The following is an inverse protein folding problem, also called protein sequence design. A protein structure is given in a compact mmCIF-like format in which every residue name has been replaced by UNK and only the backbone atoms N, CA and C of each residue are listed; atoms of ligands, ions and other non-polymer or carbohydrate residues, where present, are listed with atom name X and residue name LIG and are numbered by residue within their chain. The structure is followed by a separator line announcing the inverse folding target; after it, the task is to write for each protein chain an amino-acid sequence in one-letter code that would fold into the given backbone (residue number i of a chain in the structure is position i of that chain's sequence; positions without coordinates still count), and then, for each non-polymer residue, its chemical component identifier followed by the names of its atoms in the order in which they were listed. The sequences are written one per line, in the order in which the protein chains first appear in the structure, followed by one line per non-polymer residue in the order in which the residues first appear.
data_IF_302069064857
#
_entry.id   IF_302069064857
#
_cell.length_a   1.000
_cell.length_b   1.000
_cell.length_c   1.000
_cell.angle_alpha   90.00
_cell.angle_beta   90.00
_cell.angle_gamma   90.00
#
_symmetry.space_group_name_H-M   'P 1'
#
loop_
_entity.id
_entity.type
_entity.pdbx_description
1 polymer ?
#
# COMPACT_ATOMS: atom_id res chain seq x y z
N UNK A 1 14.42 -19.39 -9.76
CA UNK A 1 14.69 -18.45 -9.11
C UNK A 1 14.00 -16.74 -9.44
N UNK A 2 14.34 -16.54 -10.92
CA UNK A 2 13.37 -15.61 -10.83
C UNK A 2 11.79 -15.60 -11.03
N UNK A 3 11.42 -16.72 -11.05
CA UNK A 3 9.40 -16.98 -11.06
C UNK A 3 9.43 -16.64 -9.71
N UNK A 4 9.85 -17.32 -8.57
CA UNK A 4 9.62 -17.20 -6.96
C UNK A 4 10.09 -15.37 -6.84
N UNK A 5 11.06 -14.60 -7.25
CA UNK A 5 11.27 -13.99 -6.98
C UNK A 5 10.37 -12.76 -6.92
N UNK A 6 9.24 -12.57 -8.47
CA UNK A 6 8.55 -11.84 -8.81
C UNK A 6 7.01 -12.41 -8.44
N UNK A 7 6.61 -13.75 -7.80
CA UNK A 7 5.78 -14.10 -6.97
C UNK A 7 5.77 -13.29 -5.56
N UNK A 8 7.07 -13.47 -5.37
CA UNK A 8 7.26 -12.63 -4.15
C UNK A 8 6.79 -11.14 -3.83
N UNK A 9 7.32 -10.79 -4.96
CA UNK A 9 7.08 -9.45 -5.21
C UNK A 9 5.87 -9.21 -5.35
N UNK A 10 4.79 -10.07 -6.10
CA UNK A 10 3.44 -9.55 -6.03
C UNK A 10 2.39 -10.01 -4.85
N UNK A 11 2.96 -10.99 -4.27
CA UNK A 11 2.55 -11.23 -2.73
C UNK A 11 2.79 -9.81 -1.89
N UNK A 12 4.20 -9.13 -1.89
CA UNK A 12 4.47 -8.26 -1.27
C UNK A 12 3.21 -7.23 -1.25
N UNK A 13 3.45 -6.93 -2.80
CA UNK A 13 2.06 -5.78 -3.63
C UNK A 13 0.26 -6.32 -2.69
N UNK A 14 0.20 -7.19 -2.75
CA UNK A 14 -0.65 -7.83 -2.33
C UNK A 14 -1.04 -7.33 -0.97
N UNK A 15 0.24 -7.29 0.20
CA UNK A 15 -0.03 -6.83 1.54
C UNK A 15 -0.16 -5.10 1.36
N UNK A 16 -0.36 -4.47 0.57
CA UNK A 16 -0.13 -3.00 0.46
C UNK A 16 1.61 -2.60 0.95
N UNK A 17 2.22 -3.33 0.79
CA UNK A 17 3.95 -3.00 0.68
C UNK A 17 4.49 -2.46 -0.94
N UNK A 18 5.43 -0.99 -0.68
CA UNK A 18 5.93 -1.46 -2.11
C UNK A 18 6.97 -2.31 -2.57
N UNK A 19 7.43 -2.20 -3.60
CA UNK A 19 8.21 -3.31 -3.79
C UNK A 19 9.47 -2.69 -4.90
N UNK A 20 10.55 -2.64 -4.63
CA UNK A 20 11.25 -2.11 -5.45
C UNK A 20 12.14 -3.53 -6.52
N UNK A 21 12.64 -4.06 -7.58
CA UNK A 21 13.01 -4.81 -8.45
C UNK A 21 14.03 -4.14 -9.21
N UNK A 22 15.25 -5.37 -9.39
CA UNK A 22 16.28 -5.33 -10.28
C UNK A 22 16.09 -6.64 -10.82
N UNK A 23 16.45 -6.15 -12.54
CA UNK A 23 16.79 -7.07 -13.40
C UNK A 23 17.75 -7.38 -13.92
N UNK A 24 18.66 -7.86 -13.91
CA UNK A 24 19.65 -7.54 -15.10
C UNK A 24 19.47 -8.06 -16.74
N UNK A 25 19.76 -6.70 -17.46
CA UNK A 25 18.87 -6.85 -18.83
C UNK A 25 19.98 -7.00 -19.82
N UNK A 26 21.05 -6.87 -19.22
CA UNK A 26 22.55 -7.34 -20.55
C UNK A 26 23.63 -7.63 -19.43
N UNK A 27 24.50 -8.36 -20.13
CA UNK A 27 25.85 -8.61 -19.64
C UNK A 27 26.79 -8.79 -21.00
N UNK A 28 27.78 -8.43 -20.85
CA UNK A 28 28.95 -8.17 -21.85
C UNK A 28 30.64 -8.74 -20.57
N UNK A 29 31.19 -9.32 -21.72
CA UNK A 29 32.75 -10.18 -20.50
C UNK A 29 32.40 -10.94 -19.02
N UNK A 30 33.15 -11.16 -18.65
CA UNK A 30 33.06 -11.56 -17.45
C UNK A 30 32.45 -11.25 -16.38
N UNK A 31 30.79 -11.75 -15.85
CA UNK A 31 30.03 -10.90 -15.03
C UNK A 31 30.01 -12.42 -14.01
N UNK A 32 29.50 -11.71 -12.53
CA UNK A 32 29.17 -12.80 -11.82
C UNK A 32 27.45 -12.98 -12.20
N UNK A 33 27.14 -12.22 -12.28
CA UNK A 33 25.15 -12.08 -12.95
C UNK A 33 25.26 -13.34 -14.19
N UNK A 34 23.55 -13.29 -14.44
CA UNK A 34 23.36 -13.77 -15.34
C UNK A 34 21.84 -13.28 -15.97
N UNK A 35 22.01 -13.04 -17.29
CA UNK A 35 20.54 -12.27 -18.12
C UNK A 35 19.19 -12.60 -17.32
N UNK A 36 18.35 -12.04 -16.80
CA UNK A 36 17.10 -12.45 -16.31
C UNK A 36 17.08 -12.50 -14.71
N UNK A 37 18.43 -12.31 -14.22
CA UNK A 37 18.82 -12.88 -12.49
C UNK A 37 17.60 -11.14 -12.20
N UNK A 38 16.78 -11.53 -11.24
CA UNK A 38 16.44 -10.72 -10.46
C UNK A 38 16.34 -10.92 -8.96
N UNK A 39 16.66 -9.69 -8.49
CA UNK A 39 16.61 -9.46 -7.28
C UNK A 39 15.16 -8.40 -6.65
N UNK A 40 14.29 -8.65 -5.71
CA UNK A 40 13.27 -7.90 -5.35
C UNK A 40 13.40 -7.37 -3.80
N UNK A 41 13.17 -6.28 -2.91
CA UNK A 41 13.15 -5.74 -1.95
C UNK A 41 12.05 -5.03 -1.45
N UNK A 42 11.21 -4.96 0.21
CA UNK A 42 10.54 -4.11 0.53
C UNK A 42 11.38 -2.73 1.39
N UNK A 43 10.80 -1.94 2.09
CA UNK A 43 11.89 -1.59 3.24
C UNK A 43 12.50 -2.19 4.00
N UNK A 44 12.35 -3.73 4.30
CA UNK A 44 13.01 -4.22 5.55
C UNK A 44 13.14 -5.85 4.81
N UNK A 45 12.91 -6.18 4.03
CA UNK A 45 13.06 -7.48 3.10
C UNK A 45 13.95 -7.56 1.86
N UNK A 46 14.43 -8.83 1.22
CA UNK A 46 15.38 -8.89 0.25
C UNK A 46 15.05 -10.24 0.04
N UNK A 47 14.49 -10.59 -1.74
CA UNK A 47 14.60 -11.80 -2.22
C UNK A 47 14.94 -11.70 -3.31
N UNK A 48 15.73 -12.86 -3.55
CA UNK A 48 16.53 -13.07 -4.85
C UNK A 48 17.79 -12.77 -4.84
N UNK A 49 18.48 -12.13 -5.98
CA UNK A 49 19.76 -12.05 -6.45
C UNK A 49 19.76 -11.19 -7.98
N UNK A 50 20.61 -10.80 -8.01
CA UNK A 50 21.49 -10.45 -9.18
C UNK A 50 23.21 -10.70 -9.54
N UNK A 51 23.08 -11.21 -8.66
CA UNK A 51 24.68 -11.81 -8.84
C UNK A 51 25.72 -10.94 -8.30
N UNK A 52 26.68 -11.72 -7.67
CA UNK A 52 27.63 -10.91 -7.07
C UNK A 52 28.03 -9.85 -5.61
N UNK A 53 28.35 -10.33 -4.84
CA UNK A 53 28.20 -9.59 -3.51
C UNK A 53 28.32 -7.77 -3.87
N UNK A 54 29.17 -7.55 -4.12
CA UNK A 54 29.82 -6.15 -4.83
C UNK A 54 28.50 -5.23 -5.51
N UNK A 55 28.04 -6.20 -6.56
CA UNK A 55 27.39 -5.54 -7.20
C UNK A 55 25.82 -5.66 -6.34
N UNK A 56 25.46 -6.49 -6.17
CA UNK A 56 24.14 -6.83 -5.44
C UNK A 56 24.20 -5.27 -4.13
N UNK A 57 25.48 -5.60 -3.52
CA UNK A 57 25.05 -4.32 -2.22
C UNK A 57 24.61 -3.08 -2.88
N UNK A 58 25.66 -2.34 -4.02
CA UNK A 58 25.22 -1.58 -4.65
C UNK A 58 23.94 -1.94 -5.36
N UNK A 59 23.14 -2.34 -5.84
CA UNK A 59 22.02 -2.45 -5.91
C UNK A 59 20.69 -2.25 -4.78
N UNK A 60 21.29 -2.98 -3.85
CA UNK A 60 19.91 -3.14 -3.27
C UNK A 60 19.91 -1.51 -2.31
N UNK A 61 20.86 -0.96 -2.29
CA UNK A 61 21.16 0.34 -1.60
C UNK A 61 20.51 1.46 -2.41
N UNK A 62 20.61 1.49 -3.77
CA UNK A 62 20.20 1.93 -4.89
C UNK A 62 18.53 1.81 -4.40
N UNK A 63 18.22 0.65 -5.16
CA UNK A 63 16.72 0.50 -4.60
C UNK A 63 15.95 0.90 -3.51
N UNK A 64 16.87 0.60 -2.28
CA UNK A 64 16.32 1.36 -0.71
C UNK A 64 16.30 3.00 -1.09
N UNK A 65 16.98 4.08 -1.49
CA UNK A 65 16.81 5.14 -1.77
C UNK A 65 15.45 5.26 -2.85
N UNK A 66 15.43 4.36 -3.59
CA UNK A 66 14.58 4.85 -4.89
C UNK A 66 12.63 4.28 -4.05
N UNK A 67 12.91 3.37 -3.47
CA UNK A 67 11.65 3.17 -2.57
C UNK A 67 11.27 4.19 -1.35
N UNK A 68 11.65 4.39 -0.87
CA UNK A 68 11.95 5.33 -0.07
C UNK A 68 11.17 6.85 0.02
N UNK A 69 12.08 7.57 -1.05
CA UNK A 69 11.77 8.55 -2.06
C UNK A 69 10.55 8.26 -2.84
N UNK A 70 9.93 6.90 -3.77
CA UNK A 70 9.08 6.85 -4.24
C UNK A 70 7.24 7.39 -3.60
N UNK A 71 7.07 8.48 -4.58
CA UNK A 71 5.26 8.64 -4.14
C UNK A 71 4.26 8.06 -5.20
N UNK A 72 5.53 7.96 -6.94
CA UNK A 72 4.99 7.41 -7.64
C UNK A 72 5.85 5.88 -8.29
N UNK A 73 5.15 5.24 -9.21
CA UNK A 73 6.17 4.05 -9.77
C UNK A 73 7.01 4.75 -10.41
N UNK A 74 8.46 4.41 -10.30
CA UNK A 74 9.28 5.12 -11.44
C UNK A 74 10.62 4.06 -11.48
N UNK A 75 11.36 4.16 -12.51
CA UNK A 75 12.54 3.25 -12.70
C UNK A 75 13.39 3.87 -13.62
N UNK A 76 14.58 3.66 -13.53
CA UNK A 76 16.26 3.69 -14.55
C UNK A 76 16.61 2.60 -14.74
N UNK A 77 17.39 2.58 -15.37
CA UNK A 77 18.83 1.53 -15.75
C UNK A 77 20.06 1.90 -15.59
N UNK A 78 20.48 1.37 -14.76
CA UNK A 78 22.16 1.42 -14.74
C UNK A 78 22.88 0.78 -14.76
N UNK A 79 24.24 0.52 -15.68
CA UNK A 79 25.58 0.06 -16.30
C UNK A 79 26.68 0.31 -15.13
N UNK A 80 26.87 -1.17 -14.57
CA UNK A 80 27.76 -0.98 -13.87
C UNK A 80 28.72 -1.46 -14.87
N UNK A 81 30.25 -0.82 -14.12
CA UNK A 81 31.50 -1.56 -14.95
C UNK A 81 32.09 -2.44 -13.65
N UNK A 82 32.46 -3.71 -13.88
CA UNK A 82 33.15 -4.45 -12.65
C UNK A 82 34.15 -4.38 -12.93
N UNK A 83 35.27 -2.98 -13.45
CA UNK A 83 36.83 -3.16 -12.71
C UNK A 83 36.91 -1.59 -12.56
N UNK A 84 37.94 -1.47 -11.57
CA UNK A 84 38.28 0.07 -11.46
C UNK A 84 38.66 0.96 -12.41
N UNK A 85 38.91 0.60 -13.30
CA UNK A 85 39.01 1.40 -14.38
C UNK A 85 38.07 1.61 -15.75
N UNK A 86 36.81 1.20 -15.37
CA UNK A 86 35.55 1.31 -16.37
C UNK A 86 35.15 2.80 -16.51
N UNK A 87 35.32 3.06 -18.06
CA UNK A 87 35.32 4.43 -18.37
C UNK A 87 34.13 4.30 -19.16
N UNK A 88 33.59 5.43 -19.85
CA UNK A 88 32.39 5.37 -20.58
C UNK A 88 31.27 6.48 -19.90
N UNK A 89 30.43 6.80 -20.87
CA UNK A 89 29.43 7.47 -20.70
C UNK A 89 28.33 6.44 -19.96
N UNK A 90 27.84 7.28 -19.18
CA UNK A 90 27.15 6.26 -18.03
C UNK A 90 27.10 5.21 -17.08
N UNK A 91 28.55 4.54 -17.86
CA UNK A 91 29.27 3.62 -16.12
C UNK A 91 29.59 3.92 -15.09
N UNK A 92 28.49 3.12 -14.45
CA UNK A 92 29.14 3.45 -12.88
C UNK A 92 30.34 2.59 -12.62
N UNK A 93 31.49 2.90 -11.89
CA UNK A 93 32.61 1.46 -11.97
C UNK A 93 32.37 0.98 -10.44
N UNK A 94 32.53 -0.31 -10.02
CA UNK A 94 32.48 -1.10 -9.39
C UNK A 94 33.63 -1.81 -8.96
N UNK A 95 34.45 -1.78 -8.17
CA UNK A 95 35.45 -2.32 -7.59
C UNK A 95 35.23 -3.83 -7.39
N UNK A 96 35.50 -4.58 -8.54
CA UNK A 96 35.61 -5.93 -8.37
C UNK A 96 36.52 -6.71 -9.37
N UNK A 97 36.97 -8.00 -9.19
CA UNK A 97 38.15 -8.64 -9.95
C UNK A 97 37.48 -9.28 -11.31
N UNK A 98 36.12 -8.22 -11.80
CA UNK A 98 35.40 -9.23 -13.08
C UNK A 98 35.64 -7.78 -13.89
N UNK A 99 35.95 -8.61 -15.13
CA UNK A 99 36.31 -7.20 -16.21
C UNK A 99 35.15 -6.39 -17.11
N UNK A 100 33.99 -7.46 -16.95
CA UNK A 100 32.89 -7.00 -17.72
C UNK A 100 32.25 -5.77 -17.16
N UNK A 101 30.75 -6.07 -17.67
CA UNK A 101 30.03 -4.73 -17.66
C UNK A 101 28.74 -5.81 -17.24
N UNK A 102 27.55 -4.91 -16.38
CA UNK A 102 26.20 -5.33 -16.15
C UNK A 102 25.20 -4.45 -16.70
N UNK A 103 24.11 -4.50 -17.14
CA UNK A 103 22.93 -3.24 -17.12
C UNK A 103 21.73 -4.28 -16.70
N UNK A 104 21.44 -3.13 -15.16
CA UNK A 104 20.32 -3.76 -14.79
C UNK A 104 18.88 -2.74 -14.51
N UNK A 105 17.92 -3.17 -15.07
CA UNK A 105 16.70 -2.16 -14.73
C UNK A 105 16.49 -2.33 -13.64
N UNK A 106 16.29 -1.35 -12.93
CA UNK A 106 16.00 -0.79 -11.83
C UNK A 106 14.35 -0.29 -11.33
N UNK A 107 13.55 -0.63 -10.77
CA UNK A 107 11.78 -0.75 -10.33
C UNK A 107 11.19 -0.60 -9.61
N UNK A 108 10.03 0.95 -9.38
CA UNK A 108 9.69 1.07 -8.05
C UNK A 108 8.10 0.55 -8.41
N UNK A 109 7.73 -0.63 -7.51
CA UNK A 109 6.08 -0.48 -8.41
C UNK A 109 5.35 -0.29 -6.39
N UNK A 110 4.22 0.32 -6.84
CA UNK A 110 3.42 0.93 -6.02
C UNK A 110 2.18 0.41 -5.45
N UNK A 111 2.01 -0.44 -4.55
CA UNK A 111 0.40 -1.15 -4.64
C UNK A 111 -0.50 -0.70 -5.08
N UNK A 112 -1.32 -1.40 -5.74
CA UNK A 112 -2.88 -0.33 -6.01
C UNK A 112 -3.68 -0.29 -4.52
N UNK A 113 -4.33 0.76 -4.40
CA UNK A 113 -5.10 1.25 -3.67
C UNK A 113 -6.11 0.05 -2.98
N UNK A 114 -6.44 -0.71 -1.97
CA UNK A 114 -7.41 -1.18 -1.74
C UNK A 114 -8.33 -0.74 -0.43
N UNK A 115 -9.46 -0.89 -0.80
CA UNK A 115 -10.20 -0.14 0.95
C UNK A 115 -11.05 -0.84 1.18
N UNK A 116 -11.31 -0.73 1.84
CA UNK A 116 -12.38 -1.87 3.06
C UNK A 116 -13.46 -0.81 3.53
N UNK A 117 -14.64 -1.19 3.31
CA UNK A 117 -15.73 -0.45 3.12
C UNK A 117 -16.54 -1.37 4.43
N UNK A 118 -16.80 -0.62 5.50
CA UNK A 118 -17.66 -1.34 6.81
C UNK A 118 -18.62 -0.48 6.94
N UNK A 119 -19.47 -1.39 6.37
CA UNK A 119 -20.86 -0.63 6.24
C UNK A 119 -21.58 -0.67 4.65
N UNK A 120 -22.22 -1.80 3.53
CA UNK A 120 -22.21 -1.64 2.48
C UNK A 120 -23.41 -0.91 1.78
N UNK A 121 -23.75 0.23 2.90
CA UNK A 121 -25.30 0.81 2.61
C UNK A 121 -24.65 1.81 0.83
N UNK A 122 -25.83 3.05 0.81
CA UNK A 122 -25.47 3.61 -0.63
C UNK A 122 -23.97 4.24 -0.73
N UNK A 123 -23.60 5.09 0.30
CA UNK A 123 -22.30 5.15 0.08
C UNK A 123 -21.14 4.24 -0.18
N UNK A 124 -21.37 3.46 0.55
CA UNK A 124 -20.45 2.24 0.16
C UNK A 124 -20.39 1.22 -1.52
N UNK A 125 -21.73 2.26 -1.50
CA UNK A 125 -22.16 1.23 -3.39
C UNK A 125 -21.35 2.20 -3.96
N UNK A 126 -21.79 3.77 -3.61
CA UNK A 126 -21.16 4.84 -4.47
C UNK A 126 -19.55 5.02 -4.85
N UNK A 127 -18.80 4.51 -3.83
CA UNK A 127 -17.74 4.96 -3.61
C UNK A 127 -17.01 2.99 -4.15
N UNK A 128 -17.63 2.15 -4.22
CA UNK A 128 -17.32 0.69 -4.92
C UNK A 128 -17.44 1.18 -6.61
N UNK A 129 -18.91 1.58 -7.09
CA UNK A 129 -18.73 1.99 -8.11
C UNK A 129 -17.59 3.06 -9.08
N UNK A 130 -17.19 4.48 -8.01
CA UNK A 130 -15.99 4.94 -8.21
C UNK A 130 -14.59 4.14 -8.23
N UNK A 131 -14.59 2.65 -7.65
CA UNK A 131 -13.19 2.74 -7.75
C UNK A 131 -13.03 1.63 -9.16
N UNK A 132 -14.29 1.60 -9.28
CA UNK A 132 -14.10 0.36 -11.10
C UNK A 132 -13.29 1.36 -12.29
N UNK A 133 -13.53 2.29 -12.28
CA UNK A 133 -12.78 2.78 -13.44
C UNK A 133 -11.50 3.25 -12.98
N UNK A 134 -10.80 3.42 -12.08
CA UNK A 134 -9.53 3.76 -11.39
C UNK A 134 -8.82 2.10 -11.41
N UNK A 135 -9.10 1.07 -11.42
CA UNK A 135 -9.08 -0.21 -11.61
C UNK A 135 -8.75 -0.19 -9.60
N UNK A 136 -8.98 0.59 -8.97
CA UNK A 136 -9.04 0.32 -7.29
C UNK A 136 -9.86 -1.33 -6.92
N UNK A 137 -8.97 -1.85 -5.81
CA UNK A 137 -9.99 -2.83 -5.48
C UNK A 137 -10.41 -2.48 -4.09
N UNK A 138 -11.80 -2.67 -3.72
CA UNK A 138 -12.10 -2.87 -2.73
C UNK A 138 -13.22 -3.72 -1.83
N UNK A 139 -13.33 -3.96 -0.78
CA UNK A 139 -13.61 -5.30 -0.07
C UNK A 139 -15.26 -4.40 0.94
N UNK A 140 -16.18 -5.51 1.08
CA UNK A 140 -17.22 -5.02 2.13
C UNK A 140 -17.14 -5.80 2.97
N UNK A 141 -17.35 -5.60 3.99
CA UNK A 141 -17.84 -5.80 5.82
C UNK A 141 -19.41 -5.41 5.84
N UNK A 142 -19.72 -5.90 6.40
CA UNK A 142 -21.51 -5.36 6.64
C UNK A 142 -22.12 -6.64 7.91
N UNK A 143 -22.92 -6.50 8.85
CA UNK A 143 -23.49 -7.29 9.92
C UNK A 143 -24.85 -7.57 9.20
N UNK A 144 -25.67 -7.18 8.25
CA UNK A 144 -26.72 -7.41 7.59
C UNK A 144 -26.05 -8.00 6.03
N UNK A 145 -26.78 -9.11 5.66
CA UNK A 145 -26.32 -10.34 4.77
C UNK A 145 -26.85 -9.16 3.54
N UNK A 146 -27.84 -8.45 3.22
CA UNK A 146 -27.96 -7.60 1.94
C UNK A 146 -27.02 -6.60 1.19
N UNK A 147 -26.17 -6.18 2.51
CA UNK A 147 -25.50 -5.06 2.02
C UNK A 147 -23.86 -5.80 2.52
N UNK A 148 -23.99 -6.91 2.58
CA UNK A 148 -22.35 -7.74 3.06
C UNK A 148 -21.63 -7.96 1.41
N UNK A 149 -22.38 -7.85 0.60
CA UNK A 149 -21.88 -7.99 -0.81
C UNK A 149 -21.80 -7.15 -1.54
N UNK A 150 -20.81 -6.50 -2.41
CA UNK A 150 -21.02 -5.16 -3.73
C UNK A 150 -20.19 -6.07 -4.85
N UNK A 151 -20.80 -5.65 -5.67
CA UNK A 151 -20.65 -6.27 -7.24
C UNK A 151 -19.00 -5.83 -7.69
N UNK A 152 -17.80 -6.49 -7.76
CA UNK A 152 -16.71 -6.26 -7.93
C UNK A 152 -15.72 -6.16 -6.63
N UNK A 153 -16.28 -6.59 -5.31
CA UNK A 153 -15.29 -6.77 -3.99
C UNK A 153 -14.48 -7.56 -4.02
N UNK A 154 -13.44 -7.39 -4.03
CA UNK A 154 -12.39 -8.82 -3.73
C UNK A 154 -12.88 -10.08 -2.34
N UNK A 155 -12.97 -9.12 -1.74
CA UNK A 155 -13.45 -9.70 -0.49
C UNK A 155 -14.45 -9.44 -0.05
N UNK A 156 -15.61 -10.59 1.07
CA UNK A 156 -16.68 -9.43 1.03
C UNK A 156 -17.18 -11.01 2.61
N UNK A 157 -17.64 -9.87 3.68
CA UNK A 157 -17.41 -10.61 5.12
C UNK A 157 -19.10 -9.86 5.47
N UNK A 158 -19.84 -11.21 5.93
CA UNK A 158 -20.89 -10.99 6.25
C UNK A 158 -20.29 -11.43 7.66
N UNK A 159 -20.44 -10.48 8.63
CA UNK A 159 -20.20 -10.98 10.25
C UNK A 159 -20.44 -9.32 10.88
N UNK A 160 -20.94 -9.52 12.14
CA UNK A 160 -21.25 -8.49 13.19
C UNK A 160 -19.12 -7.89 13.16
N UNK A 161 -19.06 -6.71 13.67
CA UNK A 161 -17.98 -5.81 13.87
C UNK A 161 -16.92 -6.80 14.64
N UNK A 162 -17.10 -7.25 16.05
CA UNK A 162 -16.55 -8.14 16.84
C UNK A 162 -16.27 -9.23 15.95
N UNK A 163 -16.69 -10.09 15.41
CA UNK A 163 -16.15 -11.61 14.70
C UNK A 163 -15.38 -10.95 13.35
N UNK A 164 -15.55 -9.97 12.85
CA UNK A 164 -14.45 -9.53 11.85
C UNK A 164 -13.01 -9.24 12.92
N UNK A 165 -13.50 -8.45 13.14
CA UNK A 165 -12.08 -7.52 13.71
C UNK A 165 -11.19 -8.95 14.97
N UNK A 166 -11.80 -10.11 15.41
CA UNK A 166 -11.51 -11.26 15.58
C UNK A 166 -10.17 -11.90 14.92
N UNK A 167 -10.78 -12.29 13.94
CA UNK A 167 -10.08 -12.81 12.63
C UNK A 167 -8.68 -12.19 12.07
N UNK A 168 -8.86 -10.64 12.24
CA UNK A 168 -7.61 -9.58 11.81
C UNK A 168 -6.60 -9.79 12.75
N UNK A 169 -5.64 -9.15 12.22
CA UNK A 169 -4.46 -8.51 12.90
C UNK A 169 -3.95 -6.90 12.58
N UNK A 170 -2.80 -6.31 13.09
CA UNK A 170 -2.10 -5.48 12.25
C UNK A 170 -1.52 -6.15 11.00
N UNK A 171 -1.46 -6.84 10.91
CA UNK A 171 -0.65 -7.76 9.65
C UNK A 171 -1.23 -7.85 8.29
N UNK A 172 -2.56 -8.57 8.89
CA UNK A 172 -3.77 -8.58 7.54
C UNK A 172 -4.41 -7.71 7.39
N UNK A 173 -4.59 -6.39 8.82
CA UNK A 173 -5.42 -5.12 8.05
C UNK A 173 -4.34 -4.78 7.18
N UNK A 174 -2.83 -4.48 7.12
CA UNK A 174 -1.99 -3.77 5.85
C UNK A 174 -2.22 -4.10 4.70
N UNK A 175 -3.03 -5.37 4.44
CA UNK A 175 -3.66 -5.16 3.03
C UNK A 175 -4.44 -4.05 2.88
N UNK A 176 -5.31 -3.25 3.57
CA UNK A 176 -6.11 -2.41 2.98
C UNK A 176 -5.35 -1.25 3.24
N UNK A 177 -5.12 -0.15 2.14
CA UNK A 177 -4.67 1.19 1.97
C UNK A 177 -5.66 2.15 2.68
N UNK A 178 -6.59 1.76 3.00
CA UNK A 178 -8.42 2.78 3.48
C UNK A 178 -9.10 1.94 4.05
N UNK A 179 -9.81 2.04 5.69
CA UNK A 179 -10.59 1.73 5.88
C UNK A 179 -11.58 2.55 6.06
N UNK A 180 -13.06 2.68 5.90
CA UNK A 180 -14.15 3.92 5.78
C UNK A 180 -15.16 3.43 6.40
N UNK A 181 -15.35 3.08 7.82
CA UNK A 181 -16.71 3.16 8.73
C UNK A 181 -17.91 4.00 7.66
N UNK A 182 -18.85 3.56 7.60
CA UNK A 182 -19.80 3.33 6.83
C UNK A 182 -20.88 3.27 7.22
N UNK A 183 -21.19 2.52 8.04
CA UNK A 183 -22.15 1.98 9.09
C UNK A 183 -23.49 2.81 9.22
N UNK A 184 -24.81 2.61 9.47
CA UNK A 184 -25.89 3.23 9.89
C UNK A 184 -26.07 2.94 11.67
N UNK A 185 -25.54 2.10 11.95
CA UNK A 185 -25.59 2.24 13.54
C UNK A 185 -24.07 2.47 14.48
N UNK A 186 -24.67 3.32 14.83
CA UNK A 186 -23.26 3.75 16.07
C UNK A 186 -22.81 3.27 16.58
N UNK A 187 -23.91 2.15 17.06
CA UNK A 187 -23.13 0.89 18.28
C UNK A 187 -21.63 0.29 17.42
N UNK A 188 -21.67 0.00 16.38
CA UNK A 188 -21.18 -0.71 15.39
C UNK A 188 -19.71 0.21 14.80
N UNK A 189 -20.19 1.21 14.40
CA UNK A 189 -19.31 2.20 14.02
C UNK A 189 -18.17 2.63 14.98
N UNK A 190 -18.66 2.63 16.11
CA UNK A 190 -18.03 2.12 17.78
C UNK A 190 -17.15 1.58 17.74
N UNK A 191 -17.80 0.26 18.26
CA UNK A 191 -16.53 -1.13 18.20
C UNK A 191 -15.87 -1.26 17.01
N UNK A 192 -15.85 -0.63 15.72
CA UNK A 192 -15.26 -0.62 14.56
C UNK A 192 -14.26 0.10 14.68
N UNK A 193 -14.05 1.09 15.14
CA UNK A 193 -13.17 2.54 15.03
C UNK A 193 -12.40 1.75 16.15
N UNK A 194 -12.94 1.59 17.46
CA UNK A 194 -12.00 1.54 18.86
C UNK A 194 -11.33 -0.30 18.40
N UNK A 195 -12.02 -1.10 17.87
CA UNK A 195 -11.06 -2.35 17.46
C UNK A 195 -10.18 -2.17 16.83
N UNK A 196 -10.34 -1.60 15.25
CA UNK A 196 -9.14 -0.91 14.47
C UNK A 196 -8.17 -0.18 14.90
N UNK A 197 -8.38 0.88 15.84
CA UNK A 197 -7.68 1.75 16.72
C UNK A 197 -6.49 0.51 17.45
N UNK A 198 -7.24 -0.33 18.27
CA UNK A 198 -6.40 -1.44 19.06
C UNK A 198 -6.07 -2.68 18.32
N UNK A 199 -5.95 -2.72 17.28
CA UNK A 199 -5.41 -3.67 16.36
C UNK A 199 -4.31 -2.98 15.52
N UNK A 200 -3.93 -1.56 16.06
CA UNK A 200 -2.90 -0.77 15.84
C UNK A 200 -2.86 -0.81 14.01
N UNK A 201 -3.71 -0.56 13.36
CA UNK A 201 -4.26 -0.43 12.16
C UNK A 201 -3.37 0.96 11.89
N UNK A 202 -2.32 0.96 10.32
CA UNK A 202 -1.65 1.92 9.97
C UNK A 202 -1.71 2.37 8.51
N UNK A 203 -2.97 2.23 8.14
CA UNK A 203 -3.72 2.86 6.73
C UNK A 203 -4.39 3.95 7.39
N UNK A 204 -4.96 4.46 6.00
CA UNK A 204 -5.99 5.62 6.55
C UNK A 204 -7.15 5.18 6.59
N UNK A 205 -7.69 5.46 7.91
CA UNK A 205 -9.13 5.70 8.51
C UNK A 205 -9.88 6.91 8.30
N UNK A 206 -11.18 6.51 7.95
CA UNK A 206 -12.08 7.42 7.72
C UNK A 206 -13.35 6.93 8.00
N UNK A 207 -14.11 8.10 8.65
CA UNK A 207 -15.66 7.98 9.44
C UNK A 207 -16.48 8.98 8.68
N UNK A 208 -17.50 8.37 8.34
CA UNK A 208 -18.51 9.25 7.69
C UNK A 208 -19.59 9.35 9.05
N UNK A 209 -19.84 11.18 9.35
CA UNK A 209 -20.34 11.27 10.40
C UNK A 209 -20.55 12.96 10.45
N UNK A 210 -20.75 13.31 11.75
CA UNK A 210 -21.50 14.51 11.94
C UNK A 210 -19.84 14.94 13.05
N UNK A 211 -19.98 16.52 13.42
CA UNK A 211 -18.98 16.78 14.20
C UNK A 211 -19.24 16.50 15.43
N UNK A 212 -20.63 16.02 15.64
CA UNK A 212 -20.86 15.13 16.77
C UNK A 212 -20.82 13.83 17.19
N UNK A 213 -21.16 13.05 16.34
CA UNK A 213 -20.96 11.84 16.00
C UNK A 213 -19.24 11.80 16.33
N UNK A 214 -18.26 12.30 16.34
CA UNK A 214 -17.10 12.12 16.05
C UNK A 214 -16.72 12.77 17.47
N UNK A 215 -17.06 13.60 18.42
CA UNK A 215 -16.93 14.46 19.60
C UNK A 215 -17.50 13.26 20.59
N UNK A 216 -18.46 12.15 20.46
CA UNK A 216 -18.98 10.72 20.59
C UNK A 216 -17.78 10.18 20.55
N UNK A 217 -17.54 9.74 19.80
CA UNK A 217 -16.38 8.30 19.72
C UNK A 217 -15.48 9.08 20.02
N UNK A 218 -14.73 9.74 19.82
CA UNK A 218 -13.21 10.54 20.70
C UNK A 218 -13.37 10.59 22.02
N UNK A 219 -14.72 10.52 22.66
CA UNK A 219 -14.54 10.36 24.18
C UNK A 219 -14.49 8.68 24.47
N UNK A 220 -15.36 7.78 23.78
CA UNK A 220 -15.45 6.85 24.26
C UNK A 220 -13.72 6.08 23.98
N UNK A 221 -13.54 6.18 22.70
CA UNK A 221 -12.46 5.98 22.26
C UNK A 221 -11.18 6.19 23.62
N UNK A 222 -10.99 6.86 24.30
CA UNK A 222 -10.60 8.00 25.03
C UNK A 222 -10.55 7.43 26.64
N UNK A 223 -11.77 6.98 26.80
CA UNK A 223 -12.48 6.40 27.88
C UNK A 223 -11.76 4.92 27.96
N UNK A 224 -11.65 4.61 26.47
CA UNK A 224 -11.11 2.85 26.03
C UNK A 224 -9.32 3.01 26.24
N UNK A 225 -8.93 3.67 25.93
CA UNK A 225 -7.18 4.09 26.87
C UNK A 225 -6.74 4.36 25.23
N UNK A 226 -7.30 4.12 24.19
CA UNK A 226 -7.07 5.19 22.87
C UNK A 226 -6.10 6.99 23.05
N UNK A 227 -4.98 6.59 22.38
CA UNK A 227 -4.48 7.76 22.64
C UNK A 227 -5.03 9.58 21.86
N UNK A 228 -5.11 10.20 22.37
CA UNK A 228 -5.29 11.88 21.34
C UNK A 228 -4.46 11.89 19.85
N UNK A 229 -3.69 11.56 20.29
CA UNK A 229 -2.50 11.11 19.12
C UNK A 229 -3.03 10.00 17.82
N UNK A 230 -3.05 8.96 18.30
CA UNK A 230 -4.15 7.96 17.48
C UNK A 230 -4.63 8.57 16.61
N UNK A 231 -6.03 9.63 17.69
CA UNK A 231 -7.46 9.73 17.21
C UNK A 231 -7.09 10.96 16.31
N UNK A 232 -5.88 11.65 16.10
CA UNK A 232 -5.52 12.75 15.40
C UNK A 232 -5.35 12.12 14.41
N UNK A 233 -5.26 11.23 13.67
CA UNK A 233 -4.51 10.09 12.68
C UNK A 233 -6.21 9.84 11.95
N UNK A 234 -7.23 9.85 12.10
CA UNK A 234 -8.89 9.78 11.84
C UNK A 234 -9.04 10.64 11.11
N UNK A 235 -9.46 10.25 10.32
CA UNK A 235 -10.12 11.41 9.02
C UNK A 235 -12.00 11.44 9.41
N UNK A 236 -12.48 12.62 10.55
CA UNK A 236 -13.84 12.24 10.61
C UNK A 236 -14.28 13.78 10.98
N UNK A 237 -15.61 14.32 10.01
CA UNK A 237 -15.72 13.81 9.15
C UNK A 237 -15.31 13.27 7.80
N UNK A 238 -15.57 12.36 7.25
CA UNK A 238 -14.61 11.67 5.85
C UNK A 238 -15.26 13.13 4.97
N UNK A 239 -13.93 13.22 3.84
CA UNK A 239 -13.91 13.98 2.75
C UNK A 239 -13.92 15.40 3.35
N UNK A 240 -14.18 16.30 2.19
CA UNK A 240 -14.22 17.63 1.75
C UNK A 240 -15.30 18.20 2.45
N UNK A 241 -15.60 19.69 3.02
CA UNK A 241 -16.69 20.02 3.79
C UNK A 241 -17.03 21.48 2.69
N UNK A 242 -17.91 20.85 1.96
CA UNK A 242 -18.63 21.54 0.80
C UNK A 242 -19.89 21.08 0.66
N UNK A 243 -20.64 20.51 1.97
CA UNK A 243 -21.81 20.83 2.08
C UNK A 243 -22.38 19.59 1.03
N UNK A 244 -21.80 18.29 0.96
CA UNK A 244 -22.44 16.98 0.08
C UNK A 244 -24.08 16.75 1.24
N UNK A 245 -24.69 16.51 0.00
CA UNK A 245 -26.52 16.08 0.49
C UNK A 245 -26.42 14.78 -0.07
N UNK A 246 -26.00 14.16 -1.17
CA UNK A 246 -26.20 12.88 -1.45
C UNK A 246 -24.56 12.04 -1.50
N UNK A 247 -25.31 10.55 -1.46
CA UNK A 247 -24.08 9.88 -1.31
C UNK A 247 -23.21 10.08 -2.28
N UNK A 248 -23.39 10.08 -3.33
CA UNK A 248 -22.43 10.12 -4.48
C UNK A 248 -21.85 11.32 -4.27
N UNK A 249 -22.25 12.83 -3.73
CA UNK A 249 -21.50 13.82 -3.44
C UNK A 249 -20.34 13.15 -2.78
N UNK A 250 -20.91 12.79 -1.15
CA UNK A 250 -19.78 12.39 -0.54
C UNK A 250 -18.87 10.94 -0.93
N UNK A 251 -19.06 10.37 -2.11
CA UNK A 251 -18.00 9.38 -2.15
C UNK A 251 -16.91 10.46 -3.27
N UNK A 252 -17.29 11.72 -4.02
CA UNK A 252 -16.73 12.68 -4.75
C UNK A 252 -15.69 13.34 -3.19
N UNK A 253 -16.12 13.40 -2.62
CA UNK A 253 -15.48 14.26 -1.35
C UNK A 253 -14.38 13.45 -0.30
N UNK A 254 -14.36 12.10 -0.96
CA UNK A 254 -13.63 11.28 -0.19
C UNK A 254 -12.19 11.51 -1.27
N UNK A 255 -11.67 11.97 -0.59
CA UNK A 255 -10.01 12.04 -1.14
C UNK A 255 -9.24 11.17 -0.41
N UNK A 256 -8.80 10.44 -1.70
CA UNK A 256 -7.83 8.99 -1.39
C UNK A 256 -6.51 9.86 -1.28
N UNK A 257 -5.70 10.53 -0.94
CA UNK A 257 -4.25 10.88 -1.47
C UNK A 257 -3.61 9.75 -2.59
N UNK A 258 -4.08 10.20 -3.77
CA UNK A 258 -3.42 10.06 -5.19
C UNK A 258 -1.93 9.95 -4.82
N UNK A 259 -0.71 8.81 -4.98
CA UNK A 259 0.48 9.28 -5.52
C UNK A 259 0.97 10.78 -5.83
N UNK A 260 -0.30 11.29 -6.88
CA UNK A 260 0.10 12.69 -7.10
C UNK A 260 0.07 13.52 -6.26
N UNK A 261 -0.69 13.73 -5.10
CA UNK A 261 -0.82 14.63 -3.61
C UNK A 261 0.26 14.73 -3.35
N UNK A 262 0.86 13.83 -2.74
CA UNK A 262 2.60 13.65 -1.78
C UNK A 262 3.33 14.28 -2.40
N UNK A 263 3.41 14.89 -4.07
CA UNK A 263 4.37 15.59 -4.72
C UNK A 263 4.31 17.29 -4.23
N UNK A 264 3.23 17.94 -3.44
CA UNK A 264 3.84 19.28 -3.27
C UNK A 264 3.68 19.37 -1.67
N UNK A 265 4.62 18.98 -0.93
CA UNK A 265 5.03 18.96 0.46
C UNK A 265 6.46 19.47 0.57
#
# INVERSE_FOLDING_TARGET
MTARTMQWALNELSKNRKVAIASVVSTSGSVPGKEGARLALTSTEVNGTVGGAGLEMKVIKKLRQMIDSATKPCGEIITYGLNKGAKGYEVQPLDSLCGGRVSVALEVMIPMPHILLMGGGHCAKAIADACKPLDWNFSVQDSRAEYATLDGAKETHHSCPSDFLAQESQETLSRFSDILLLGHDWKEDEERLIGLLKLQYQGRLGVIGSKSKWNAFTKIALESGISSETLSSVNCPIGLDIGAESPEEICLLYTSPSPRDLSTS
#
